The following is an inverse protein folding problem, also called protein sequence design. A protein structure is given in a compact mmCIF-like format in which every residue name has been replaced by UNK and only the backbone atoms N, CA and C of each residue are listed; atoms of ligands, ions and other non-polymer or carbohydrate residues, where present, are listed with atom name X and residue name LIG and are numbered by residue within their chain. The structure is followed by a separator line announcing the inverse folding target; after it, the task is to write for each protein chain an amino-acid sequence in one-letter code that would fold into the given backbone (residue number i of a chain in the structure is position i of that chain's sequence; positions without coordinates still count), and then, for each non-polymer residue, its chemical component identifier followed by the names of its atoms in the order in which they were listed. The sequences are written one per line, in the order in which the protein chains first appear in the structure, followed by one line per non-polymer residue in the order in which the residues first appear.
data_IF_690291699997
#
_entry.id   IF_690291699997
#
_cell.length_a   1.000
_cell.length_b   1.000
_cell.length_c   1.000
_cell.angle_alpha   90.00
_cell.angle_beta   90.00
_cell.angle_gamma   90.00
#
_symmetry.space_group_name_H-M   'P 1'
#
loop_
_entity.id
_entity.type
_entity.pdbx_description
1 polymer ?
#
# COMPACT_ATOMS: atom_id res chain seq x y z
N UNK A 1 8.37 -29.20 28.17
CA UNK A 1 9.95 -29.35 28.90
C UNK A 1 10.13 -30.58 27.78
N UNK A 2 9.33 -31.40 27.56
CA UNK A 2 9.82 -32.59 26.69
C UNK A 2 10.04 -32.84 25.27
N UNK A 3 9.95 -32.29 24.30
CA UNK A 3 9.63 -32.34 23.13
C UNK A 3 11.89 -32.24 22.50
N UNK A 4 12.26 -31.42 22.91
CA UNK A 4 14.03 -31.67 22.29
C UNK A 4 14.63 -32.11 22.83
N UNK A 5 14.52 -32.53 24.54
CA UNK A 5 15.09 -33.82 25.43
C UNK A 5 15.06 -35.17 24.91
N UNK A 6 13.59 -35.27 23.97
CA UNK A 6 13.02 -36.32 23.44
C UNK A 6 14.31 -36.58 21.72
N UNK A 7 14.22 -35.58 21.41
CA UNK A 7 14.74 -35.46 20.07
C UNK A 7 16.14 -35.53 20.07
N UNK A 8 16.74 -35.07 21.10
CA UNK A 8 18.38 -35.73 21.79
C UNK A 8 18.68 -36.56 22.04
N UNK A 9 17.61 -37.71 22.41
CA UNK A 9 17.97 -38.86 22.91
C UNK A 9 17.55 -40.29 21.76
N UNK A 10 17.04 -39.90 20.55
CA UNK A 10 17.35 -40.29 19.67
C UNK A 10 18.54 -41.30 19.00
N UNK A 11 18.22 -42.41 18.55
CA UNK A 11 19.73 -42.52 17.74
C UNK A 11 19.16 -42.31 16.31
N UNK A 12 20.53 -41.79 15.13
CA UNK A 12 20.53 -41.65 14.61
C UNK A 12 18.90 -42.27 13.24
N UNK A 13 18.90 -43.68 13.57
CA UNK A 13 17.85 -44.78 12.60
C UNK A 13 16.79 -44.16 13.07
N UNK A 14 16.45 -44.14 14.27
CA UNK A 14 15.34 -43.65 14.94
C UNK A 14 15.06 -41.84 14.33
N UNK A 15 15.37 -41.36 14.25
CA UNK A 15 15.41 -39.84 13.85
C UNK A 15 14.95 -39.69 12.16
N UNK A 16 15.61 -40.69 11.97
CA UNK A 16 15.12 -40.86 10.10
C UNK A 16 13.79 -41.63 10.22
N UNK A 17 13.33 -42.64 10.97
CA UNK A 17 12.05 -42.96 11.07
C UNK A 17 11.07 -41.62 11.75
N UNK A 18 11.51 -41.12 12.49
CA UNK A 18 10.59 -40.12 13.14
C UNK A 18 10.59 -38.33 12.45
N UNK A 19 11.71 -38.61 11.29
CA UNK A 19 11.32 -37.46 10.31
C UNK A 19 10.78 -37.76 9.65
N UNK A 20 10.35 -38.84 9.16
CA UNK A 20 9.01 -38.88 7.90
C UNK A 20 9.20 -38.43 6.12
N UNK A 21 10.71 -38.07 6.25
CA UNK A 21 11.06 -37.14 4.98
C UNK A 21 10.72 -35.79 4.84
N UNK A 22 10.39 -34.92 6.38
CA UNK A 22 10.48 -33.97 6.11
C UNK A 22 11.46 -32.62 5.99
N UNK A 23 12.58 -33.40 7.08
CA UNK A 23 13.45 -32.67 6.69
C UNK A 23 14.40 -33.55 5.93
N UNK A 24 15.51 -32.62 5.22
CA UNK A 24 16.81 -33.54 4.62
C UNK A 24 17.54 -34.64 5.29
N UNK A 25 18.33 -36.31 4.84
CA UNK A 25 19.19 -36.50 6.01
C UNK A 25 20.29 -35.96 6.33
N UNK A 26 20.92 -34.58 5.11
CA UNK A 26 21.78 -34.18 5.96
C UNK A 26 21.37 -33.17 7.01
N UNK A 27 20.70 -32.23 7.08
CA UNK A 27 20.05 -31.22 7.61
C UNK A 27 19.69 -32.16 9.24
N UNK A 28 19.58 -33.73 9.40
CA UNK A 28 18.60 -34.46 10.38
C UNK A 28 19.90 -34.38 11.60
N UNK A 29 20.93 -34.08 11.51
CA UNK A 29 22.04 -34.57 12.72
C UNK A 29 22.07 -33.44 13.03
N UNK A 30 21.89 -31.70 12.62
CA UNK A 30 21.55 -30.42 13.46
C UNK A 30 20.45 -30.21 14.19
N UNK A 31 19.38 -31.26 13.90
CA UNK A 31 18.11 -31.10 14.77
C UNK A 31 17.95 -31.23 15.91
N UNK A 32 19.19 -32.07 16.86
CA UNK A 32 18.83 -31.88 18.28
C UNK A 32 19.49 -30.49 18.92
N UNK A 33 20.43 -29.86 18.31
CA UNK A 33 21.15 -28.65 18.32
C UNK A 33 20.38 -27.41 18.05
N UNK A 34 19.25 -27.71 16.58
CA UNK A 34 18.45 -26.51 16.31
C UNK A 34 17.31 -26.36 17.86
N UNK A 35 16.80 -27.87 17.88
CA UNK A 35 15.49 -27.69 19.17
C UNK A 35 16.23 -27.35 20.07
N UNK A 36 17.72 -27.80 20.79
CA UNK A 36 18.13 -27.06 22.10
C UNK A 36 18.09 -25.86 22.00
N UNK A 37 18.99 -25.19 20.58
CA UNK A 37 18.84 -23.84 20.64
C UNK A 37 17.58 -22.83 20.85
N UNK A 38 17.26 -23.56 19.67
CA UNK A 38 15.56 -22.57 19.87
C UNK A 38 15.23 -22.50 20.93
N UNK A 39 14.57 -23.41 21.77
CA UNK A 39 14.24 -23.42 23.04
C UNK A 39 14.92 -22.85 24.33
N UNK A 40 16.51 -22.64 24.13
CA UNK A 40 17.19 -21.50 25.47
C UNK A 40 17.11 -20.27 24.61
N UNK A 41 17.23 -20.31 23.10
CA UNK A 41 17.18 -18.65 22.83
C UNK A 41 15.58 -18.00 23.13
N UNK A 42 14.46 -18.82 22.89
CA UNK A 42 13.55 -18.24 23.42
C UNK A 42 13.07 -18.55 25.03
N UNK A 43 13.07 -18.80 25.35
CA UNK A 43 13.34 -18.86 26.85
C UNK A 43 14.56 -18.30 28.15
N UNK A 44 15.61 -18.18 27.93
CA UNK A 44 16.94 -17.74 27.92
C UNK A 44 17.13 -16.50 27.71
N UNK A 45 17.26 -16.54 26.17
CA UNK A 45 17.82 -15.30 25.38
C UNK A 45 16.44 -14.11 25.34
N UNK A 46 15.28 -14.15 25.13
CA UNK A 46 14.41 -13.57 24.93
C UNK A 46 13.43 -13.67 25.90
N UNK A 47 13.60 -14.26 27.21
CA UNK A 47 13.22 -14.38 28.69
C UNK A 47 11.58 -14.56 28.00
N UNK A 48 10.81 -15.10 27.25
CA UNK A 48 9.18 -16.39 27.17
C UNK A 48 9.26 -16.80 28.77
N UNK A 49 8.29 -16.99 29.33
CA UNK A 49 7.94 -18.03 29.99
C UNK A 49 7.61 -18.97 29.07
N UNK A 50 8.20 -20.59 30.01
CA UNK A 50 7.42 -22.07 29.72
C UNK A 50 6.61 -21.73 29.18
N UNK A 51 5.40 -21.41 29.99
CA UNK A 51 3.89 -21.22 29.67
C UNK A 51 3.35 -20.36 28.69
N UNK A 52 4.26 -19.82 28.19
CA UNK A 52 3.88 -18.85 26.89
C UNK A 52 3.03 -19.77 25.87
N UNK A 53 2.43 -19.45 25.15
CA UNK A 53 2.03 -19.77 23.35
C UNK A 53 2.33 -18.93 22.80
N UNK A 54 3.28 -19.80 22.04
CA UNK A 54 4.18 -19.36 20.48
C UNK A 54 3.24 -19.90 19.28
N UNK A 55 2.89 -19.40 18.46
CA UNK A 55 2.78 -20.38 17.30
C UNK A 55 3.44 -20.16 15.88
N UNK A 56 4.01 -21.07 15.06
CA UNK A 56 5.14 -21.30 14.62
C UNK A 56 4.29 -21.18 12.95
N UNK A 57 3.98 -19.94 12.18
CA UNK A 57 4.09 -20.50 10.83
C UNK A 57 5.00 -19.87 9.82
N UNK A 58 4.77 -20.71 8.49
CA UNK A 58 5.42 -20.39 7.33
C UNK A 58 4.95 -19.29 6.61
N UNK A 59 3.92 -19.95 6.33
CA UNK A 59 2.68 -18.74 5.35
C UNK A 59 1.08 -19.03 5.90
N UNK A 60 0.63 -17.62 5.90
CA UNK A 60 -0.58 -17.19 5.79
C UNK A 60 -1.94 -16.93 5.36
N UNK A 61 -2.54 -17.65 4.78
CA UNK A 61 -3.68 -17.44 3.58
C UNK A 61 -2.55 -17.72 1.71
N UNK A 62 -2.04 -18.05 1.99
CA UNK A 62 -1.08 -18.35 1.10
C UNK A 62 0.20 -17.81 0.44
N UNK A 63 0.49 -17.08 1.26
CA UNK A 63 1.41 -15.72 1.87
C UNK A 63 2.37 -16.25 2.59
N UNK A 64 3.64 -16.53 1.83
CA UNK A 64 4.79 -16.20 2.96
C UNK A 64 4.99 -15.38 4.10
N UNK A 65 5.63 -15.62 5.05
CA UNK A 65 5.50 -14.36 6.06
C UNK A 65 7.33 -14.46 6.10
N UNK A 66 7.52 -13.25 6.05
CA UNK A 66 8.81 -12.94 5.71
C UNK A 66 8.63 -11.14 5.86
N UNK A 67 9.95 -10.81 5.88
CA UNK A 67 10.10 -9.17 5.90
C UNK A 67 9.87 -8.61 4.62
N UNK A 68 10.12 -9.69 3.53
CA UNK A 68 9.98 -8.88 1.82
C UNK A 68 8.54 -8.39 1.91
N UNK A 69 7.34 -9.00 1.98
CA UNK A 69 6.39 -8.17 2.38
C UNK A 69 6.69 -6.81 3.08
N UNK A 70 6.55 -6.77 4.13
CA UNK A 70 6.68 -5.56 4.97
C UNK A 70 7.81 -4.65 4.02
N UNK A 71 8.57 -4.70 3.80
CA UNK A 71 10.10 -4.14 2.95
C UNK A 71 9.09 -3.10 1.37
N UNK A 72 8.45 -4.36 0.75
CA UNK A 72 7.32 -4.34 -0.63
C UNK A 72 6.37 -2.82 0.09
N UNK A 73 5.29 -2.93 1.14
CA UNK A 73 4.79 -2.11 1.20
C UNK A 73 5.37 -0.72 1.98
N UNK A 74 6.17 -1.02 2.60
CA UNK A 74 7.67 0.49 2.82
C UNK A 74 7.50 1.10 1.82
N UNK A 75 8.22 0.58 0.59
CA UNK A 75 8.56 1.19 -0.22
C UNK A 75 7.63 1.73 -1.33
N UNK A 76 6.69 1.05 -1.90
CA UNK A 76 5.04 0.45 -1.66
C UNK A 76 4.79 2.47 -1.07
N UNK A 77 5.08 2.83 0.28
CA UNK A 77 4.49 4.01 0.44
C UNK A 77 5.56 5.04 0.15
N UNK A 78 6.39 5.30 -0.34
CA UNK A 78 7.37 6.39 -0.61
C UNK A 78 6.78 6.79 -2.69
N UNK A 79 5.91 6.06 -3.26
CA UNK A 79 5.58 6.74 -4.49
C UNK A 79 4.06 7.80 -4.45
N UNK A 80 3.75 8.83 -5.11
CA UNK A 80 2.94 9.90 -4.66
C UNK A 80 1.48 9.55 -4.74
N UNK A 81 0.78 8.43 -4.51
CA UNK A 81 -0.38 8.08 -4.31
C UNK A 81 -1.01 9.08 -3.48
N UNK A 82 -2.54 9.51 -4.02
CA UNK A 82 -3.08 10.16 -3.78
C UNK A 82 -4.63 9.31 -3.10
N UNK A 83 -4.84 9.09 -2.03
CA UNK A 83 -6.15 8.01 -1.84
C UNK A 83 -7.09 9.03 -2.44
N UNK A 84 -7.78 7.94 -3.34
CA UNK A 84 -9.38 8.02 -4.02
C UNK A 84 -10.56 7.95 -3.04
N UNK A 85 -10.44 9.72 -1.97
CA UNK A 85 -11.65 9.57 -1.20
C UNK A 85 -13.23 8.76 -2.21
N UNK A 86 -13.56 7.43 -1.95
CA UNK A 86 -14.56 7.22 -2.79
C UNK A 86 -15.64 7.89 -2.32
N UNK A 87 -16.19 9.36 -2.32
CA UNK A 87 -17.53 9.91 -2.73
C UNK A 87 -17.24 10.87 -4.03
N UNK A 88 -18.39 10.24 -4.93
CA UNK A 88 -17.91 11.30 -6.07
C UNK A 88 -17.81 12.57 -5.85
N UNK A 89 -16.26 13.18 -5.59
CA UNK A 89 -16.15 14.68 -5.91
C UNK A 89 -16.55 14.87 -7.54
N UNK A 90 -17.67 15.51 -7.65
CA UNK A 90 -17.76 15.60 -8.80
C UNK A 90 -17.13 16.50 -9.44
N UNK A 91 -16.47 15.97 -10.61
CA UNK A 91 -15.51 16.06 -12.07
C UNK A 91 -15.66 17.57 -11.65
N UNK A 92 -15.49 18.78 -11.00
CA UNK A 92 -15.37 19.74 -11.23
C UNK A 92 -14.05 20.30 -11.54
N UNK A 93 -14.05 20.41 -13.04
CA UNK A 93 -12.71 20.30 -13.75
C UNK A 93 -11.68 21.26 -13.16
N UNK A 94 -10.53 20.81 -13.31
CA UNK A 94 -9.02 21.88 -12.92
C UNK A 94 -9.32 23.17 -12.36
N UNK A 95 -8.87 23.46 -11.46
CA UNK A 95 -8.82 25.20 -11.24
C UNK A 95 -8.36 25.97 -12.53
N UNK A 96 -7.56 25.24 -13.59
CA UNK A 96 -7.13 26.11 -14.43
C UNK A 96 -8.10 26.18 -15.91
N UNK A 97 -8.68 24.92 -15.43
CA UNK A 97 -10.36 24.93 -16.69
C UNK A 97 -11.41 26.21 -16.08
N UNK A 98 -11.20 26.12 -14.94
CA UNK A 98 -12.33 27.08 -14.17
C UNK A 98 -12.11 28.77 -14.33
N UNK A 99 -10.56 29.05 -14.55
CA UNK A 99 -10.11 30.29 -14.46
C UNK A 99 -9.98 30.43 -16.52
N UNK A 100 -9.81 29.53 -17.39
CA UNK A 100 -10.12 29.53 -18.75
C UNK A 100 -11.43 30.01 -18.77
N UNK A 101 -12.42 29.39 -18.36
CA UNK A 101 -14.27 29.74 -18.39
C UNK A 101 -14.73 30.98 -18.45
N UNK A 102 -14.02 31.18 -16.60
CA UNK A 102 -14.28 32.56 -16.18
C UNK A 102 -14.03 33.86 -17.62
N UNK A 103 -12.34 33.39 -18.07
CA UNK A 103 -11.72 34.46 -18.92
C UNK A 103 -12.73 34.36 -20.45
N UNK A 104 -13.42 33.67 -20.50
CA UNK A 104 -14.10 33.71 -21.77
C UNK A 104 -15.55 33.87 -21.57
N UNK A 105 -16.67 34.06 -20.46
CA UNK A 105 -17.36 34.87 -20.27
C UNK A 105 -16.75 35.90 -19.87
N UNK A 106 -16.57 36.59 -19.47
CA UNK A 106 -15.91 38.19 -19.46
C UNK A 106 -15.47 38.25 -20.72
N UNK A 107 -15.20 37.40 -21.59
CA UNK A 107 -14.71 38.43 -23.07
C UNK A 107 -16.02 38.24 -23.88
N UNK A 108 -16.96 37.53 -23.31
CA UNK A 108 -18.03 37.62 -24.98
C UNK A 108 -19.05 39.02 -23.84
N UNK A 109 -19.42 39.30 -22.65
CA UNK A 109 -19.82 40.19 -22.38
C UNK A 109 -19.69 41.61 -22.89
N UNK A 110 -17.90 41.86 -22.73
CA UNK A 110 -17.52 42.47 -23.08
C UNK A 110 -17.29 42.98 -24.20
N UNK A 111 -17.55 41.75 -25.13
CA UNK A 111 -17.84 42.28 -26.69
C UNK A 111 -19.31 42.50 -27.32
N UNK A 112 -20.36 41.83 -26.23
CA UNK A 112 -21.38 42.25 -26.48
C UNK A 112 -21.87 43.86 -26.09
N UNK A 113 -21.46 44.19 -25.02
CA UNK A 113 -21.56 45.59 -24.72
C UNK A 113 -20.72 46.79 -25.45
N UNK A 114 -19.84 45.94 -26.58
CA UNK A 114 -18.95 46.61 -27.65
C UNK A 114 -20.21 46.75 -28.83
N UNK A 115 -20.35 45.91 -28.84
CA UNK A 115 -21.59 45.83 -30.11
C UNK A 115 -22.55 46.77 -29.89
N UNK A 116 -23.26 46.65 -28.83
CA UNK A 116 -24.51 47.59 -28.56
C UNK A 116 -23.73 48.91 -28.56
N UNK A 117 -22.75 49.18 -28.10
CA UNK A 117 -22.53 51.21 -28.10
C UNK A 117 -22.17 50.87 -29.72
N UNK A 118 -21.21 50.27 -30.10
CA UNK A 118 -21.39 50.42 -31.75
C UNK A 118 -22.40 50.76 -32.13
N UNK A 119 -23.33 49.88 -32.12
CA UNK A 119 -24.83 50.18 -32.83
C UNK A 119 -25.62 51.21 -32.29
N UNK A 120 -25.01 51.24 -30.78
CA UNK A 120 -25.97 53.21 -30.67
C UNK A 120 -25.39 54.05 -31.12
N UNK A 121 -24.24 53.96 -31.48
CA UNK A 121 -23.33 54.95 -32.01
C UNK A 121 -23.87 55.36 -33.45
N UNK A 122 -23.88 54.11 -34.09
CA UNK A 122 -24.28 53.72 -35.50
C UNK A 122 -25.58 55.06 -35.84
N UNK A 123 -26.53 54.10 -35.03
CA UNK A 123 -28.22 54.71 -34.70
C UNK A 123 -28.06 56.24 -34.84
N UNK A 124 -27.36 56.82 -33.78
CA UNK A 124 -27.05 58.30 -33.78
C UNK A 124 -26.93 59.00 -34.77
N UNK A 125 -25.70 58.55 -35.32
CA UNK A 125 -24.74 59.22 -36.62
C UNK A 125 -26.19 58.98 -37.70
N UNK A 126 -27.34 58.16 -38.29
CA UNK A 126 -28.33 58.22 -39.35
C UNK A 126 -29.50 59.09 -38.63
N UNK A 127 -29.29 59.88 -37.81
CA UNK A 127 -30.20 61.03 -37.19
C UNK A 127 -30.25 62.32 -37.68
N UNK A 128 -28.95 61.99 -38.03
CA UNK A 128 -28.54 63.55 -38.84
C UNK A 128 -28.18 63.78 -40.41
N UNK A 129 -29.35 63.20 -40.97
CA UNK A 129 -29.23 63.39 -42.15
C UNK A 129 -30.40 64.51 -42.45
N UNK A 130 -30.28 65.96 -42.77
CA UNK A 130 -30.89 67.16 -43.05
C UNK A 130 -31.35 67.16 -44.45
N UNK A 131 -32.39 66.66 -44.62
CA UNK A 131 -33.54 67.23 -45.94
C UNK A 131 -34.83 68.23 -45.28
#
# INVERSE_FOLDING_TARGET
KNASRYACNLSRKELVIFNNGTIDDADLNDFCFHSAYSLELLHSGYGFDMDNYINAYDSLNGLHLGWALGAMLYEINTLPWKYVNGHHDTFLGSEDSQRAMLFFVLAIMAAIVCFVVSLCRMNNRHGYDPI
#
